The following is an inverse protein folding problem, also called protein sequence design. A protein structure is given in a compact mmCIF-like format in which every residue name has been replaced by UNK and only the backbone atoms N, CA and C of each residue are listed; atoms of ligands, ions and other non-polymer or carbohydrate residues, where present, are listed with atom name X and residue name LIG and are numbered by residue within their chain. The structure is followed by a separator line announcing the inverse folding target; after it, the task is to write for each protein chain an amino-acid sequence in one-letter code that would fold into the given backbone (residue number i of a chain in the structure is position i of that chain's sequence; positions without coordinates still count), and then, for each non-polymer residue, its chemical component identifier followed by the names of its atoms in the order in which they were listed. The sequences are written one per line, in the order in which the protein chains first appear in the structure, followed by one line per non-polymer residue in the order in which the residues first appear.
data_IF_530374618009
#
_entry.id   IF_530374618009
#
_cell.length_a   1.000
_cell.length_b   1.000
_cell.length_c   1.000
_cell.angle_alpha   90.00
_cell.angle_beta   90.00
_cell.angle_gamma   90.00
#
_symmetry.space_group_name_H-M   'P 1'
#
loop_
_entity.id
_entity.type
_entity.pdbx_description
1 polymer ?
#
# COMPACT_ATOMS: atom_id res chain seq x y z
N UNK A 1 7.60 -33.77 -65.48
CA UNK A 1 6.88 -33.98 -64.13
C UNK A 1 6.91 -33.12 -62.71
N UNK A 2 6.67 -32.19 -62.57
CA UNK A 2 6.81 -31.58 -60.63
C UNK A 2 5.73 -31.93 -60.31
N UNK A 3 6.41 -32.63 -59.12
CA UNK A 3 5.64 -33.00 -58.32
C UNK A 3 4.87 -32.29 -57.22
N UNK A 4 3.53 -32.88 -57.01
CA UNK A 4 2.56 -31.96 -55.99
C UNK A 4 2.61 -31.68 -54.87
N UNK A 5 3.18 -30.63 -54.45
CA UNK A 5 3.06 -30.35 -53.10
C UNK A 5 1.47 -29.97 -52.67
N UNK A 6 0.89 -30.67 -51.32
CA UNK A 6 -0.03 -30.20 -50.44
C UNK A 6 0.12 -28.76 -49.93
N UNK A 7 -1.08 -27.93 -50.15
CA UNK A 7 -1.04 -26.43 -49.73
C UNK A 7 -1.22 -27.00 -48.12
N UNK A 8 -0.53 -26.26 -47.41
CA UNK A 8 -1.00 -25.89 -46.04
C UNK A 8 -2.16 -25.81 -45.23
N UNK A 9 -2.95 -26.54 -44.24
CA UNK A 9 -3.90 -26.27 -43.97
C UNK A 9 -4.40 -25.00 -43.73
N UNK A 10 -5.47 -24.34 -43.51
CA UNK A 10 -5.76 -22.88 -42.92
C UNK A 10 -5.52 -22.88 -41.73
N UNK A 11 -5.10 -21.76 -41.90
CA UNK A 11 -4.70 -21.31 -40.35
C UNK A 11 -6.21 -21.31 -39.14
N UNK A 12 -6.07 -21.63 -38.04
CA UNK A 12 -6.68 -22.02 -37.02
C UNK A 12 -7.23 -20.63 -36.58
N UNK A 13 -8.91 -20.46 -36.77
CA UNK A 13 -9.26 -19.20 -36.40
C UNK A 13 -8.93 -19.04 -34.33
N UNK A 14 -8.17 -17.40 -34.47
CA UNK A 14 -8.02 -16.86 -33.45
C UNK A 14 -9.04 -17.26 -32.17
N UNK A 15 -8.35 -18.14 -31.14
CA UNK A 15 -8.75 -18.22 -29.91
C UNK A 15 -10.14 -17.74 -28.99
N UNK A 16 -11.18 -17.80 -29.33
CA UNK A 16 -11.90 -16.83 -28.65
C UNK A 16 -11.89 -16.53 -27.31
N UNK A 17 -11.19 -15.14 -27.08
CA UNK A 17 -11.13 -14.53 -25.93
C UNK A 17 -11.86 -14.84 -24.95
N UNK A 18 -11.75 -16.13 -23.67
CA UNK A 18 -12.34 -16.38 -22.84
C UNK A 18 -12.85 -14.84 -22.17
N UNK A 19 -14.30 -14.85 -22.13
CA UNK A 19 -15.03 -13.94 -21.67
C UNK A 19 -14.52 -13.89 -19.94
N UNK A 20 -13.47 -13.59 -19.49
CA UNK A 20 -13.13 -13.54 -17.98
C UNK A 20 -14.37 -13.21 -17.34
N UNK A 21 -15.44 -14.21 -16.35
CA UNK A 21 -16.04 -13.66 -15.26
C UNK A 21 -15.33 -12.79 -14.27
N UNK A 22 -15.82 -11.64 -14.17
CA UNK A 22 -15.14 -9.98 -13.55
C UNK A 22 -15.08 -10.62 -12.34
N UNK A 23 -14.15 -11.34 -11.90
CA UNK A 23 -14.02 -11.71 -10.87
C UNK A 23 -13.84 -10.32 -9.99
N UNK A 24 -14.73 -10.26 -8.33
CA UNK A 24 -14.39 -8.93 -7.92
C UNK A 24 -13.63 -9.01 -6.77
N UNK A 25 -12.61 -8.44 -7.12
CA UNK A 25 -11.57 -8.88 -5.61
C UNK A 25 -11.55 -8.23 -4.22
N UNK A 26 -12.72 -7.46 -4.31
CA UNK A 26 -12.85 -7.07 -2.51
C UNK A 26 -14.80 -7.54 -2.31
N UNK A 27 -14.53 -8.85 -1.50
CA UNK A 27 -15.96 -8.78 -1.04
C UNK A 27 -15.89 -7.93 0.25
N UNK A 28 -17.46 -7.30 -0.08
CA UNK A 28 -18.02 -6.57 1.14
C UNK A 28 -19.04 -7.44 1.32
N UNK A 29 -19.23 -8.55 1.30
CA UNK A 29 -20.75 -9.56 1.94
C UNK A 29 -20.78 -9.11 3.57
N UNK A 30 -19.82 -9.73 3.86
CA UNK A 30 -19.56 -9.02 5.60
C UNK A 30 -19.55 -7.97 6.57
N UNK A 31 -19.69 -6.99 5.41
CA UNK A 31 -19.10 -5.89 5.87
C UNK A 31 -21.01 -5.39 6.27
N UNK A 32 -22.11 -5.66 6.07
CA UNK A 32 -23.29 -5.44 5.91
C UNK A 32 -23.60 -4.48 4.74
N UNK A 33 -24.82 -3.80 4.77
CA UNK A 33 -25.38 -3.60 3.13
C UNK A 33 -24.78 -2.02 2.62
N UNK A 34 -24.50 -2.03 1.82
CA UNK A 34 -24.58 -0.44 1.19
C UNK A 34 -25.49 0.64 1.53
N UNK A 35 -25.39 1.54 1.56
CA UNK A 35 -26.37 2.78 1.97
C UNK A 35 -26.13 4.00 1.07
N UNK A 36 -27.05 4.33 0.49
CA UNK A 36 -27.10 5.64 -0.54
C UNK A 36 -26.24 6.61 -0.07
N UNK A 37 -26.07 6.94 0.95
CA UNK A 37 -25.34 8.71 1.74
C UNK A 37 -23.99 7.80 1.66
N UNK A 38 -23.56 6.71 1.73
CA UNK A 38 -21.98 6.44 1.37
C UNK A 38 -21.26 6.16 -0.01
N UNK A 39 -23.12 5.36 -1.12
CA UNK A 39 -22.74 5.58 -2.48
C UNK A 39 -22.68 6.92 -2.93
N UNK A 40 -23.27 7.89 -2.83
CA UNK A 40 -23.35 9.41 -3.12
C UNK A 40 -21.91 9.67 -2.93
N UNK A 41 -21.03 10.06 -1.30
CA UNK A 41 -20.01 10.69 -1.32
C UNK A 41 -18.86 9.78 -2.18
N UNK A 42 -19.01 8.42 -1.84
CA UNK A 42 -18.11 7.93 -3.37
C UNK A 42 -17.98 8.27 -4.62
N UNK A 43 -19.62 8.11 -5.37
CA UNK A 43 -19.38 9.43 -6.54
C UNK A 43 -18.92 10.29 -6.62
N UNK A 44 -19.01 11.26 -5.52
CA UNK A 44 -17.97 12.69 -5.46
C UNK A 44 -16.88 12.63 -5.49
N UNK A 45 -16.30 11.19 -4.41
CA UNK A 45 -14.78 11.34 -4.71
C UNK A 45 -14.32 10.90 -6.04
N UNK A 46 -14.76 10.11 -6.65
CA UNK A 46 -14.85 10.11 -8.42
C UNK A 46 -14.85 11.01 -9.15
N UNK A 47 -15.71 11.33 -8.56
CA UNK A 47 -16.20 12.93 -9.89
C UNK A 47 -14.85 14.40 -9.23
N UNK A 48 -14.59 14.54 -8.31
CA UNK A 48 -14.20 15.46 -7.35
C UNK A 48 -12.38 15.14 -7.68
N UNK A 49 -12.32 13.89 -6.66
CA UNK A 49 -10.79 13.24 -7.15
C UNK A 49 -10.21 12.87 -8.03
N UNK A 50 -10.63 13.76 -9.50
CA UNK A 50 -9.50 13.86 -10.85
C UNK A 50 -8.75 15.05 -10.93
N UNK A 51 -7.92 14.17 -11.05
CA UNK A 51 -6.44 15.11 -11.65
C UNK A 51 -5.85 13.83 -12.47
N UNK A 52 -5.69 14.65 -13.72
CA UNK A 52 -4.64 14.02 -15.24
C UNK A 52 -3.13 14.31 -14.45
N UNK A 53 -2.20 12.53 -14.01
CA UNK A 53 -1.17 12.61 -13.75
C UNK A 53 -0.49 12.81 -14.50
N UNK A 54 -0.54 13.57 -15.91
CA UNK A 54 0.15 14.08 -16.45
C UNK A 54 -0.32 15.44 -16.47
N UNK A 55 -0.71 16.25 -15.90
CA UNK A 55 -0.86 17.75 -15.16
C UNK A 55 0.48 18.20 -14.64
N UNK A 56 1.68 19.18 -15.52
CA UNK A 56 2.61 19.87 -15.10
C UNK A 56 1.87 20.63 -13.83
N UNK A 57 0.55 20.91 -13.86
CA UNK A 57 0.30 22.21 -12.65
C UNK A 57 -0.18 21.15 -11.48
N UNK A 58 -0.80 20.16 -11.66
CA UNK A 58 -1.30 19.60 -10.45
C UNK A 58 -3.03 19.89 -10.43
N UNK A 59 -3.78 19.42 -9.34
CA UNK A 59 -5.20 19.74 -9.10
C UNK A 59 -4.96 21.22 -7.99
N UNK A 60 -5.48 22.34 -8.41
CA UNK A 60 -5.42 23.74 -8.27
C UNK A 60 -5.80 23.28 -6.59
N UNK A 61 -5.44 24.69 -5.72
CA UNK A 61 -6.10 24.53 -4.51
C UNK A 61 -7.41 24.40 -3.91
N UNK A 62 -8.18 24.38 -4.72
CA UNK A 62 -9.92 24.50 -4.51
C UNK A 62 -10.34 23.36 -5.22
N UNK A 63 -9.83 22.67 -6.14
CA UNK A 63 -10.03 20.88 -6.71
C UNK A 63 -9.70 20.26 -5.16
N UNK A 64 -7.99 20.34 -4.70
CA UNK A 64 -7.65 19.38 -3.45
C UNK A 64 -8.71 19.79 -2.62
N UNK A 65 -9.15 20.84 -2.60
CA UNK A 65 -9.80 21.07 -1.23
C UNK A 65 -11.37 20.19 -1.10
N UNK A 66 -11.85 20.41 -2.63
CA UNK A 66 -12.94 19.49 -2.82
C UNK A 66 -13.01 18.48 -2.67
N UNK A 67 -11.84 17.78 -2.95
CA UNK A 67 -11.51 16.26 -3.17
C UNK A 67 -11.29 15.74 -1.31
N UNK A 68 -10.60 16.95 -1.01
CA UNK A 68 -10.04 16.60 0.83
C UNK A 68 -11.77 16.78 1.48
N UNK A 69 -12.43 17.73 0.84
CA UNK A 69 -14.03 17.47 1.85
C UNK A 69 -14.65 16.50 1.58
N UNK A 70 -14.45 15.42 0.39
CA UNK A 70 -15.34 14.53 0.12
C UNK A 70 -14.57 13.59 0.51
N UNK A 71 -13.46 13.07 1.28
CA UNK A 71 -12.95 12.23 1.31
C UNK A 71 -13.17 12.63 2.91
N UNK A 72 -13.47 13.19 3.65
CA UNK A 72 -13.23 13.70 5.18
C UNK A 72 -14.79 13.06 5.18
N UNK A 73 -15.63 13.14 4.18
CA UNK A 73 -16.90 12.73 4.63
C UNK A 73 -17.38 11.06 4.68
N UNK A 74 -16.53 10.46 3.87
CA UNK A 74 -15.96 9.01 3.64
C UNK A 74 -15.97 8.89 4.82
N UNK A 75 -14.56 9.12 5.97
CA UNK A 75 -14.05 9.15 6.93
C UNK A 75 -14.81 9.11 8.32
N UNK A 76 -15.57 10.37 8.32
CA UNK A 76 -16.34 10.62 9.01
C UNK A 76 -17.80 9.58 9.17
N UNK A 77 -18.16 8.70 8.48
CA UNK A 77 -18.85 7.35 8.30
C UNK A 77 -17.99 6.34 8.83
N UNK A 78 -17.14 6.05 8.88
CA UNK A 78 -15.91 5.18 9.29
C UNK A 78 -16.21 4.21 8.23
N UNK A 79 -16.78 2.63 9.99
CA UNK A 79 -17.01 1.14 8.33
C UNK A 79 -18.23 1.14 8.03
N UNK A 80 -19.06 2.28 7.95
CA UNK A 80 -20.61 2.02 7.36
C UNK A 80 -20.03 2.32 5.85
N UNK A 81 -18.76 3.16 5.37
CA UNK A 81 -18.32 3.66 4.27
C UNK A 81 -18.16 2.15 2.91
N UNK A 82 -17.35 1.49 4.33
CA UNK A 82 -16.27 0.27 3.49
C UNK A 82 -16.81 -0.19 2.54
N UNK A 83 -18.23 -1.28 2.79
CA UNK A 83 -19.02 -1.88 1.48
C UNK A 83 -19.12 -0.98 0.61
N UNK A 84 -19.67 0.17 0.31
CA UNK A 84 -19.55 0.87 -1.02
C UNK A 84 -18.37 1.34 -1.57
N UNK A 85 -17.07 1.82 -0.60
CA UNK A 85 -15.85 2.21 -0.90
C UNK A 85 -15.36 0.91 -1.90
N UNK A 86 -15.21 -0.76 -1.32
CA UNK A 86 -14.98 -1.73 -1.71
C UNK A 86 -15.76 -2.36 -2.97
N UNK A 87 -17.00 -1.70 -3.04
CA UNK A 87 -17.83 -2.31 -4.24
C UNK A 87 -17.94 -1.07 -5.33
N UNK A 88 -16.95 -0.01 -5.23
CA UNK A 88 -16.51 0.88 -5.75
C UNK A 88 -15.30 0.38 -6.30
N UNK A 89 -14.23 0.49 -5.23
CA UNK A 89 -12.56 -0.36 -6.20
C UNK A 89 -13.08 -1.55 -6.99
N UNK A 90 -14.26 -2.08 -6.97
CA UNK A 90 -14.17 -3.69 -7.48
C UNK A 90 -14.88 -3.17 -9.30
N UNK A 91 -15.15 -1.77 -9.51
CA UNK A 91 -16.04 -1.09 -10.93
C UNK A 91 -14.65 -0.95 -11.79
N UNK A 92 -14.67 -1.83 -13.17
CA UNK A 92 -13.63 -1.49 -13.92
C UNK A 92 -14.50 -0.29 -14.20
N UNK A 93 -13.77 1.32 -13.83
CA UNK A 93 -14.56 2.46 -14.41
C UNK A 93 -13.09 2.71 -15.33
N UNK A 94 -13.06 2.89 -16.57
CA UNK A 94 -12.12 3.89 -17.33
C UNK A 94 -11.82 5.16 -16.99
N UNK A 95 -13.02 5.48 -16.55
CA UNK A 95 -12.47 7.31 -16.15
C UNK A 95 -12.56 7.68 -14.90
N UNK A 96 -12.19 6.63 -13.86
CA UNK A 96 -11.88 6.38 -12.84
C UNK A 96 -10.03 6.47 -12.57
N UNK A 97 -9.86 7.90 -12.41
CA UNK A 97 -8.86 8.43 -12.10
C UNK A 97 -8.01 7.50 -11.17
N UNK A 98 -6.32 7.32 -11.57
CA UNK A 98 -5.43 7.00 -10.20
C UNK A 98 -5.91 7.68 -8.64
N UNK A 99 -6.14 8.78 -8.71
CA UNK A 99 -6.41 9.46 -7.37
C UNK A 99 -7.07 9.65 -6.83
N UNK A 100 -8.93 9.27 -7.73
CA UNK A 100 -10.08 8.65 -7.03
C UNK A 100 -9.61 7.48 -6.45
N UNK A 101 -9.00 6.51 -6.75
CA UNK A 101 -8.98 5.01 -6.16
C UNK A 101 -7.59 4.77 -5.22
N UNK A 102 -6.69 6.07 -4.96
CA UNK A 102 -6.11 6.21 -4.24
C UNK A 102 -6.82 6.81 -2.51
N UNK A 103 -7.95 7.43 -3.13
CA UNK A 103 -8.22 8.65 -2.08
C UNK A 103 -9.56 7.27 -1.09
N UNK A 104 -10.20 6.51 -2.25
CA UNK A 104 -11.18 5.53 -1.41
C UNK A 104 -10.01 4.59 -0.11
N UNK A 105 -8.88 4.20 -1.06
CA UNK A 105 -7.81 3.57 -0.07
C UNK A 105 -7.85 4.04 0.92
N UNK A 106 -7.22 5.69 1.12
CA UNK A 106 -6.57 6.57 1.96
C UNK A 106 -8.07 6.59 3.43
N UNK A 107 -9.46 6.64 2.13
CA UNK A 107 -10.50 6.69 3.45
C UNK A 107 -10.72 5.48 4.39
N UNK A 108 -10.25 4.54 3.69
CA UNK A 108 -10.25 2.95 3.89
C UNK A 108 -9.41 2.71 5.18
N UNK A 109 -8.08 3.47 5.29
CA UNK A 109 -6.90 3.76 5.90
C UNK A 109 -7.07 3.96 7.13
N UNK A 110 -8.16 4.54 7.06
CA UNK A 110 -8.51 5.55 8.35
C UNK A 110 -10.25 4.58 9.18
N UNK A 111 -10.07 3.32 8.97
CA UNK A 111 -11.22 2.75 9.31
C UNK A 111 -10.63 1.62 10.18
N UNK A 112 -10.98 1.92 11.89
CA UNK A 112 -10.23 0.61 12.44
C UNK A 112 -11.28 -0.53 12.30
N UNK A 113 -11.58 -1.26 11.88
CA UNK A 113 -12.67 -2.75 11.88
C UNK A 113 -11.72 -3.75 11.53
N UNK A 114 -11.73 -5.04 11.76
CA UNK A 114 -11.15 -5.79 11.33
C UNK A 114 -11.61 -6.36 10.21
N UNK A 115 -13.04 -6.84 9.88
CA UNK A 115 -13.45 -7.36 9.51
C UNK A 115 -12.63 -6.60 7.75
N UNK A 116 -12.98 -5.07 7.88
CA UNK A 116 -12.56 -4.20 6.61
C UNK A 116 -11.10 -4.74 6.18
N UNK A 117 -10.09 -4.57 7.27
CA UNK A 117 -8.94 -5.02 7.06
C UNK A 117 -8.58 -6.48 6.50
N UNK A 118 -9.87 -7.54 6.70
CA UNK A 118 -9.76 -8.60 6.28
C UNK A 118 -10.01 -8.59 4.90
N UNK A 119 -10.95 -8.00 4.73
CA UNK A 119 -11.78 -7.73 3.41
C UNK A 119 -10.63 -7.13 2.13
N UNK A 120 -9.70 -6.24 2.69
CA UNK A 120 -8.95 -5.41 1.87
C UNK A 120 -7.57 -6.18 1.63
N UNK A 121 -7.00 -7.47 2.48
CA UNK A 121 -5.98 -8.16 2.33
C UNK A 121 -6.50 -9.00 1.81
N UNK A 122 -7.41 -9.77 1.70
CA UNK A 122 -8.20 -10.65 0.65
C UNK A 122 -8.58 -10.11 -0.62
N UNK A 123 -8.83 -9.19 -1.17
CA UNK A 123 -8.89 -8.40 -2.60
C UNK A 123 -7.19 -8.33 -2.82
N UNK A 124 -6.37 -7.53 -1.99
CA UNK A 124 -4.76 -7.90 -2.14
C UNK A 124 -4.62 -9.09 -2.86
N UNK A 125 -4.77 -10.34 -2.24
CA UNK A 125 -4.03 -11.40 -2.37
C UNK A 125 -5.41 -11.92 -3.75
N UNK A 126 -6.90 -12.01 -3.62
CA UNK A 126 -7.10 -12.25 -4.99
C UNK A 126 -6.84 -11.44 -6.09
N UNK A 127 -6.71 -9.94 -6.33
CA UNK A 127 -5.72 -9.72 -7.31
C UNK A 127 -4.58 -10.12 -7.38
N UNK A 128 -3.52 -10.21 -6.61
CA UNK A 128 -1.49 -10.80 -7.28
C UNK A 128 -2.00 -11.93 -7.51
N UNK A 129 -2.99 -12.90 -7.14
CA UNK A 129 -3.22 -14.37 -7.30
C UNK A 129 -3.76 -14.57 -8.93
N UNK A 130 -4.63 -13.76 -9.35
CA UNK A 130 -5.03 -13.35 -10.64
C UNK A 130 -4.78 -12.91 -11.63
N UNK A 131 -3.22 -12.00 -11.31
CA UNK A 131 -3.02 -11.13 -12.40
C UNK A 131 -3.51 -10.13 -12.76
N UNK A 132 -4.34 -9.47 -12.23
CA UNK A 132 -5.64 -8.69 -12.53
C UNK A 132 -4.88 -7.02 -13.09
N UNK A 133 -4.23 -6.87 -14.47
CA UNK A 133 -4.05 -6.09 -14.89
C UNK A 133 -4.58 -4.77 -14.95
N UNK A 134 -6.02 -4.77 -14.92
CA UNK A 134 -6.97 -3.96 -14.58
C UNK A 134 -6.58 -3.17 -13.19
N UNK A 135 -6.11 -3.94 -12.54
CA UNK A 135 -6.02 -3.04 -11.29
C UNK A 135 -5.13 -2.83 -10.57
N UNK A 136 -3.94 -2.72 -11.13
CA UNK A 136 -2.34 -2.47 -11.60
C UNK A 136 -1.84 -1.45 -10.35
N UNK A 137 -3.17 -0.65 -10.62
CA UNK A 137 -2.89 1.10 -10.07
C UNK A 137 -3.33 0.91 -8.72
N UNK A 138 -4.21 -0.08 -8.12
CA UNK A 138 -5.10 -0.06 -7.05
C UNK A 138 -3.92 -1.31 -5.96
N UNK A 139 -3.37 -2.42 -6.94
CA UNK A 139 -2.48 -3.33 -5.70
C UNK A 139 -1.06 -2.06 -5.56
N UNK A 140 -0.44 -1.41 -6.13
CA UNK A 140 0.44 -0.52 -5.61
C UNK A 140 -0.15 0.21 -4.52
N UNK A 141 -0.82 0.36 -4.15
CA UNK A 141 -1.44 1.33 -3.11
C UNK A 141 -2.23 0.72 -1.60
N UNK A 142 -2.38 -0.57 -2.09
CA UNK A 142 -3.57 -1.25 -0.76
C UNK A 142 -1.96 -1.69 0.11
N UNK A 143 -1.26 -1.69 0.12
CA UNK A 143 -0.24 -1.68 1.41
C UNK A 143 -0.35 -1.01 2.02
N UNK A 144 -0.30 0.60 1.53
CA UNK A 144 -0.67 1.33 2.60
C UNK A 144 -2.04 2.08 3.23
N UNK A 145 -2.24 1.56 2.51
CA UNK A 145 -4.11 1.61 2.94
C UNK A 145 -3.99 0.40 4.41
N UNK A 146 -3.26 -0.47 4.01
CA UNK A 146 -3.37 -1.51 5.29
C UNK A 146 -2.15 -1.15 6.46
N UNK A 147 -1.16 -0.75 6.25
CA UNK A 147 -0.37 -0.13 6.91
C UNK A 147 -1.08 1.07 7.75
N UNK A 148 -1.85 2.09 6.98
CA UNK A 148 -2.74 2.84 7.99
C UNK A 148 -3.95 2.65 8.96
N UNK A 149 -4.49 1.60 8.84
CA UNK A 149 -5.58 0.88 9.06
C UNK A 149 -5.17 0.10 10.30
N UNK A 150 -3.43 -0.95 10.28
CA UNK A 150 -3.14 -1.51 10.88
C UNK A 150 -2.16 -0.94 12.06
N UNK A 151 -1.97 0.40 11.47
CA UNK A 151 -0.49 1.50 12.56
C UNK A 151 1.12 0.99 12.61
N UNK A 152 0.80 -0.36 11.43
CA UNK A 152 2.37 -0.72 11.60
C UNK A 152 1.85 -1.87 9.88
N UNK A 153 3.10 -2.16 9.70
CA UNK A 153 3.61 -3.05 8.51
C UNK A 153 4.00 -4.11 8.41
N UNK A 154 3.56 -5.67 7.74
CA UNK A 154 4.66 -6.29 7.96
C UNK A 154 6.21 -6.15 7.74
N UNK A 155 7.45 -7.24 7.98
CA UNK A 155 8.96 -6.95 7.97
C UNK A 155 8.81 -6.44 6.75
N UNK A 156 9.56 -5.78 6.13
CA UNK A 156 10.28 -5.79 5.26
C UNK A 156 11.51 -6.87 4.83
N UNK A 157 11.97 -7.41 3.61
CA UNK A 157 13.01 -7.55 3.42
C UNK A 157 13.88 -6.80 3.15
N UNK A 158 15.29 -7.10 3.94
CA UNK A 158 16.54 -6.35 3.77
C UNK A 158 17.19 -6.67 2.63
N UNK A 159 17.18 -5.56 1.74
CA UNK A 159 17.65 -5.25 0.58
C UNK A 159 18.90 -5.91 -0.13
N UNK A 160 19.60 -6.27 0.98
CA UNK A 160 20.97 -7.17 0.42
C UNK A 160 20.62 -8.61 0.39
N UNK A 161 19.45 -9.18 1.08
CA UNK A 161 18.67 -10.31 1.39
C UNK A 161 18.01 -10.44 0.03
N UNK A 162 17.37 -9.18 -1.03
CA UNK A 162 16.66 -9.73 -2.01
C UNK A 162 16.76 -11.01 -3.02
N UNK A 163 16.34 -12.00 -3.09
CA UNK A 163 16.28 -13.15 -3.81
C UNK A 163 15.52 -12.09 -5.46
N UNK A 164 16.07 -12.16 -6.48
CA UNK A 164 16.10 -11.92 -7.69
C UNK A 164 14.45 -12.21 -7.92
N UNK A 165 13.36 -11.32 -8.02
CA UNK A 165 12.81 -11.22 -8.38
C UNK A 165 12.20 -11.05 -10.35
N UNK A 166 12.10 -11.97 -11.12
CA UNK A 166 12.04 -11.74 -12.30
C UNK A 166 11.16 -11.27 -12.52
N UNK A 167 10.07 -11.71 -11.81
CA UNK A 167 8.42 -11.53 -12.32
C UNK A 167 7.52 -10.66 -10.90
N UNK A 168 7.51 -9.32 -11.50
CA UNK A 168 6.66 -8.48 -11.20
C UNK A 168 5.11 -9.13 -10.32
N UNK A 169 4.37 -9.71 -10.93
CA UNK A 169 3.30 -10.66 -10.14
C UNK A 169 3.79 -11.77 -9.20
N UNK A 170 5.26 -12.14 -9.10
CA UNK A 170 5.60 -12.81 -7.96
C UNK A 170 5.80 -11.98 -6.53
N UNK A 171 6.14 -10.62 -6.81
CA UNK A 171 6.49 -9.52 -5.56
C UNK A 171 5.03 -8.93 -5.29
N UNK A 172 4.49 -9.21 -6.11
CA UNK A 172 3.02 -8.58 -4.85
C UNK A 172 2.31 -10.29 -4.70
N UNK A 173 2.42 -11.24 -5.12
CA UNK A 173 1.93 -12.41 -4.71
C UNK A 173 2.66 -12.35 -3.41
N UNK A 174 4.07 -12.43 -3.00
CA UNK A 174 4.45 -12.60 -1.77
C UNK A 174 4.18 -11.26 -1.26
N UNK A 175 3.81 -10.38 -1.07
CA UNK A 175 3.83 -8.70 -0.67
C UNK A 175 2.07 -8.86 -0.38
N UNK A 176 1.68 -9.81 -0.74
CA UNK A 176 -0.17 -9.80 -0.18
C UNK A 176 0.09 -11.21 0.92
N UNK A 177 0.76 -12.20 0.46
CA UNK A 177 0.86 -12.99 1.77
C UNK A 177 1.28 -12.80 2.69
N UNK A 178 2.26 -11.92 2.63
CA UNK A 178 3.18 -11.60 4.11
C UNK A 178 1.89 -10.52 4.78
N UNK A 179 0.95 -9.34 4.21
CA UNK A 179 -0.39 -8.32 4.76
C UNK A 179 -1.39 -9.76 5.00
N UNK A 180 -1.54 -10.74 4.50
CA UNK A 180 -2.50 -11.32 5.03
C UNK A 180 -1.54 -12.47 6.40
N UNK A 181 -0.85 -12.79 6.41
CA UNK A 181 -0.65 -13.51 7.71
C UNK A 181 -0.45 -12.22 8.64
N UNK A 182 0.09 -10.79 8.21
CA UNK A 182 0.23 -10.01 9.12
C UNK A 182 -1.21 -9.29 9.74
N UNK A 183 -2.02 -8.98 8.90
CA UNK A 183 -3.85 -9.15 9.28
C UNK A 183 -3.76 -10.19 10.19
N UNK A 184 -3.43 -11.75 9.72
CA UNK A 184 -4.35 -12.90 10.72
C UNK A 184 -3.40 -12.83 11.85
N UNK A 185 -2.13 -12.59 12.16
CA UNK A 185 -1.35 -12.88 13.09
C UNK A 185 -1.40 -11.53 13.91
N UNK A 186 -2.17 -10.58 13.82
CA UNK A 186 -3.21 -9.56 14.70
C UNK A 186 -4.47 -9.49 15.21
N UNK A 187 -4.95 -10.51 14.77
CA UNK A 187 -6.71 -10.65 15.19
C UNK A 187 -6.79 -10.37 16.71
N UNK A 188 -8.03 -9.45 16.32
CA UNK A 188 -8.32 -9.14 17.57
C UNK A 188 -7.71 -8.05 18.46
N UNK A 189 -6.70 -7.57 17.66
CA UNK A 189 -6.04 -6.41 18.49
C UNK A 189 -6.53 -5.24 17.49
N UNK A 190 -6.68 -3.95 18.33
CA UNK A 190 -6.72 -2.79 18.05
C UNK A 190 -5.45 -1.74 17.21
N UNK A 191 -5.73 -1.25 16.35
CA UNK A 191 -4.50 0.20 15.26
C UNK A 191 -3.33 0.18 16.83
N UNK A 192 -3.97 1.16 17.93
CA UNK A 192 -2.87 1.05 18.91
C UNK A 192 -2.22 0.05 19.57
N UNK A 193 -2.99 -1.16 20.36
CA UNK A 193 -2.13 -2.50 20.22
C UNK A 193 -0.87 -2.65 19.34
N UNK A 194 -1.30 -2.81 18.11
CA UNK A 194 -0.61 -3.21 16.91
C UNK A 194 0.68 -2.38 17.07
N UNK A 195 0.57 -0.94 16.78
CA UNK A 195 1.75 0.14 16.44
C UNK A 195 2.48 0.25 17.79
N UNK A 196 1.66 -0.06 19.08
CA UNK A 196 2.70 -0.12 19.74
C UNK A 196 3.82 -1.57 20.66
N UNK A 197 2.97 -2.56 20.27
CA UNK A 197 3.84 -4.18 20.03
C UNK A 197 4.91 -4.09 19.24
N UNK A 198 4.71 -2.79 18.20
CA UNK A 198 5.86 -3.22 16.58
C UNK A 198 6.85 -2.11 17.41
N UNK A 199 6.52 -1.17 17.82
CA UNK A 199 7.36 -0.25 18.09
C UNK A 199 8.28 -0.22 19.76
N UNK A 200 7.46 -1.33 20.36
CA UNK A 200 8.75 -1.68 21.78
C UNK A 200 9.43 -3.20 20.87
N UNK A 201 8.90 -3.93 20.00
CA UNK A 201 9.94 -4.49 19.43
C UNK A 201 10.99 -4.23 18.54
N UNK A 202 10.57 -2.93 18.17
CA UNK A 202 11.80 -2.04 17.29
C UNK A 202 12.89 -1.93 17.74
N UNK A 203 12.58 -0.98 19.39
CA UNK A 203 13.17 -0.88 20.33
C UNK A 203 14.42 -1.92 20.47
N UNK A 204 13.83 -2.97 20.88
CA UNK A 204 14.69 -4.17 21.65
C UNK A 204 15.65 -4.47 20.34
N UNK A 205 15.43 -4.67 19.20
CA UNK A 205 15.55 -5.68 17.67
C UNK A 205 16.96 -4.75 17.29
N UNK A 206 16.52 -3.19 17.19
CA UNK A 206 17.76 -2.03 16.63
C UNK A 206 19.23 -2.18 16.85
N UNK A 207 19.12 -3.06 17.94
CA UNK A 207 20.63 -3.07 18.34
C UNK A 207 21.15 -4.35 18.55
N UNK A 208 20.37 -5.51 17.76
CA UNK A 208 20.52 -7.24 17.47
C UNK A 208 21.78 -7.80 16.74
N UNK A 209 22.66 -8.05 17.14
CA UNK A 209 23.73 -8.42 16.70
C UNK A 209 23.68 -8.72 15.48
N UNK A 210 22.49 -9.95 14.93
CA UNK A 210 22.09 -9.57 13.18
C UNK A 210 21.52 -8.34 12.46
N UNK A 211 22.58 -8.48 11.99
CA UNK A 211 22.34 -7.05 10.74
C UNK A 211 20.15 -6.77 9.85
N UNK A 212 20.35 -8.05 9.58
CA UNK A 212 18.93 -8.10 8.77
C UNK A 212 17.83 -7.76 9.93
N UNK A 213 17.57 -8.35 11.36
CA UNK A 213 17.25 -7.98 12.32
C UNK A 213 17.15 -7.07 12.84
N UNK A 214 18.33 -6.19 12.98
CA UNK A 214 18.58 -4.64 13.31
C UNK A 214 18.12 -3.97 12.30
N UNK A 215 18.38 -3.89 10.84
CA UNK A 215 17.70 -3.34 10.09
C UNK A 215 16.06 -3.32 9.59
N UNK A 216 15.64 -4.15 9.77
CA UNK A 216 14.30 -4.19 9.96
C UNK A 216 13.46 -3.35 10.97
N UNK A 217 14.16 -3.35 12.19
CA UNK A 217 13.98 -2.88 13.57
C UNK A 217 14.33 -1.02 13.40
N UNK A 218 15.11 -0.83 12.62
CA UNK A 218 15.99 1.17 12.29
C UNK A 218 15.00 1.43 11.30
N UNK A 219 14.67 0.39 10.11
CA UNK A 219 13.90 0.99 8.85
C UNK A 219 12.64 1.42 9.52
N UNK A 220 11.83 0.67 10.43
CA UNK A 220 10.52 0.92 11.11
C UNK A 220 10.44 1.89 11.48
N UNK A 221 11.94 2.71 12.32
CA UNK A 221 11.82 3.72 13.43
C UNK A 221 11.92 4.97 12.59
N UNK A 222 12.61 4.72 11.46
CA UNK A 222 12.80 6.02 10.43
C UNK A 222 11.87 7.03 10.35
N UNK A 223 10.44 6.62 10.64
CA UNK A 223 9.62 7.56 10.24
C UNK A 223 8.54 7.78 11.79
N UNK A 224 9.35 7.00 13.00
CA UNK A 224 8.47 7.21 13.77
C UNK A 224 9.18 7.85 15.28
N UNK A 225 10.59 7.66 15.24
CA UNK A 225 11.49 8.07 15.95
C UNK A 225 12.58 8.11 15.01
N UNK A 226 12.93 9.22 14.08
CA UNK A 226 13.92 9.28 13.18
C UNK A 226 15.34 9.41 14.19
N UNK A 227 15.56 10.20 15.16
CA UNK A 227 16.42 10.88 15.96
C UNK A 227 17.16 9.15 16.59
N UNK A 228 16.38 8.22 17.32
CA UNK A 228 16.51 6.88 17.64
C UNK A 228 17.21 5.64 16.67
N UNK A 229 16.36 5.91 15.44
CA UNK A 229 16.71 5.32 14.23
C UNK A 229 18.05 6.05 13.83
N UNK A 230 18.24 7.21 13.71
CA UNK A 230 19.47 7.78 12.97
C UNK A 230 20.35 7.32 13.92
N UNK A 231 20.65 7.42 15.35
CA UNK A 231 21.48 6.73 16.38
C UNK A 231 21.95 5.26 15.99
N UNK A 232 20.97 4.46 15.77
CA UNK A 232 21.45 3.32 15.68
C UNK A 232 21.72 2.97 14.41
N UNK A 233 21.31 3.39 13.10
CA UNK A 233 21.94 3.31 11.65
C UNK A 233 23.98 4.04 12.07
N UNK A 234 24.09 4.96 12.61
CA UNK A 234 25.25 5.38 12.62
C UNK A 234 26.30 4.40 13.35
N UNK A 235 25.44 3.51 14.40
CA UNK A 235 26.21 2.25 15.41
C UNK A 235 26.81 1.10 14.21
N UNK A 236 25.96 0.67 13.09
CA UNK A 236 26.59 0.14 12.58
C UNK A 236 26.96 0.17 11.48
N UNK A 237 26.78 1.33 10.68
CA UNK A 237 27.90 1.87 10.08
C UNK A 237 30.06 1.51 10.16
N UNK A 238 29.93 2.30 11.96
CA UNK A 238 30.52 1.89 12.59
C UNK A 238 31.75 0.23 12.78
N UNK A 239 30.62 -0.50 12.22
CA UNK A 239 30.87 -2.13 12.34
C UNK A 239 31.84 -2.34 11.57
N UNK A 240 33.58 -3.24 11.72
CA UNK A 240 34.07 -3.51 10.82
C UNK A 240 33.71 -4.68 10.39
N UNK A 241 32.75 -5.54 10.94
CA UNK A 241 32.02 -7.06 10.93
C UNK A 241 31.18 -7.21 9.72
N UNK A 242 30.76 -6.01 9.15
CA UNK A 242 29.71 -6.17 8.31
C UNK A 242 30.41 -5.87 6.46
N UNK A 243 30.00 -6.40 5.52
CA UNK A 243 30.11 -6.31 4.04
C UNK A 243 29.89 -5.09 3.91
N UNK A 244 30.23 -4.37 2.92
CA UNK A 244 29.98 -2.80 2.52
C UNK A 244 28.46 -2.80 1.69
N UNK A 245 27.98 -3.75 1.40
CA UNK A 245 26.72 -3.85 0.56
C UNK A 245 25.60 -3.62 1.87
N UNK A 246 25.94 -4.26 3.07
CA UNK A 246 25.39 -4.04 4.46
C UNK A 246 25.34 -2.88 4.72
N UNK A 247 26.61 -2.43 5.21
CA UNK A 247 26.68 -1.31 5.76
C UNK A 247 26.35 -0.01 4.91
N UNK A 248 26.44 -0.03 3.75
CA UNK A 248 25.56 1.23 2.69
C UNK A 248 24.39 1.35 2.95
N UNK A 249 23.91 0.23 3.27
CA UNK A 249 22.32 -0.11 3.03
C UNK A 249 21.98 0.85 5.00
N UNK A 250 22.65 0.40 5.41
CA UNK A 250 22.77 1.55 6.93
C UNK A 250 22.92 2.92 6.98
N UNK A 251 23.88 3.14 5.91
CA UNK A 251 23.63 4.84 5.51
C UNK A 251 22.44 5.23 4.59
N UNK A 252 21.94 4.45 4.03
CA UNK A 252 20.60 5.08 3.47
C UNK A 252 19.40 5.04 4.74
N UNK A 253 19.21 4.45 5.71
CA UNK A 253 18.32 4.48 6.73
C UNK A 253 18.72 6.07 8.07
N UNK A 254 20.31 5.80 7.46
CA UNK A 254 20.74 7.19 8.39
C UNK A 254 20.50 8.54 7.37
N UNK A 255 20.52 8.71 6.34
CA UNK A 255 20.36 9.52 5.90
C UNK A 255 18.35 10.13 5.34
N UNK A 256 17.54 8.70 5.41
CA UNK A 256 16.50 9.16 5.63
C UNK A 256 15.73 9.57 6.76
N UNK A 257 15.97 9.03 7.85
CA UNK A 257 16.24 9.45 9.20
C UNK A 257 16.71 11.30 9.62
N UNK A 258 17.39 11.54 8.72
CA UNK A 258 17.97 13.10 8.73
C UNK A 258 16.94 13.46 8.03
N UNK A 259 16.86 13.12 6.93
CA UNK A 259 15.27 13.97 6.25
C UNK A 259 14.49 13.75 7.03
N UNK A 260 13.81 13.60 7.67
CA UNK A 260 12.69 13.38 8.44
C UNK A 260 12.75 13.98 9.52
N UNK A 261 13.79 14.24 10.16
CA UNK A 261 14.13 14.81 11.46
C UNK A 261 13.98 16.69 10.98
N UNK A 262 14.79 16.96 9.62
CA UNK A 262 15.13 18.35 9.25
C UNK A 262 13.46 18.54 8.60
N UNK A 263 12.25 17.82 8.24
CA UNK A 263 10.73 17.84 8.12
C UNK A 263 10.29 18.21 9.34
N UNK A 264 10.52 17.45 10.66
CA UNK A 264 9.72 17.75 11.64
C UNK A 264 10.18 18.88 12.00
N UNK A 265 11.41 19.18 12.09
CA UNK A 265 11.92 20.93 12.53
C UNK A 265 11.22 21.44 11.69
N UNK A 266 10.93 21.90 10.08
CA UNK A 266 10.50 22.57 9.25
C UNK A 266 9.34 22.86 9.44
N UNK A 267 8.26 21.80 10.08
CA UNK A 267 6.90 21.92 10.63
C UNK A 267 6.95 22.39 11.56
N UNK A 268 7.56 22.45 12.84
CA UNK A 268 7.55 22.84 14.04
C UNK A 268 7.83 24.11 13.84
N UNK A 269 9.21 24.91 13.30
CA UNK A 269 9.01 26.52 12.87
C UNK A 269 7.67 26.97 12.07
N UNK A 270 7.14 26.29 11.05
CA UNK A 270 6.04 26.74 10.23
C UNK A 270 5.62 26.87 11.45
N UNK A 271 4.75 25.99 12.18
CA UNK A 271 3.73 26.23 13.51
C UNK A 271 3.87 27.14 14.47
N UNK A 272 5.39 27.38 14.36
CA UNK A 272 5.62 28.37 15.83
C UNK A 272 5.48 29.85 14.75
N UNK A 273 6.03 30.05 13.55
CA UNK A 273 5.42 31.10 13.05
C UNK A 273 3.44 31.95 12.97
N UNK A 274 3.39 30.58 13.30
CA UNK A 274 1.59 30.82 12.44
C UNK A 274 0.72 31.34 14.48
N UNK A 275 1.78 31.00 15.09
CA UNK A 275 1.26 31.45 16.82
C UNK A 275 1.43 32.26 17.10
#
# INVERSE_FOLDING_TARGET
PPVKGKAPPPASPPAQAKTAETTKPFDASKLGQRDATSDKEVARVNERCVSDPFSREGPSPAENAKCTAAVARLVARGKKAAPSILAALNEKNEDRSYYASNRLLFALGKVDDKKVRQAVADGFVAIAKAEMDDQTDIIYQIPDALEAMMGAAPEVDAPWKASSVTDSWEEHRQTAARWKAFVAANEGKSRKQISQDRFAQARKDKADADAEKAYRAISFLVSRSPNEALKAAKAYQKRDDLDDDVASEFESLQSQAEMHIEEQQARAARAKAKS
#
